data_IF_070018002235
#
_entry.id   IF_070018002235
#
_cell.length_a   1.000
_cell.length_b   1.000
_cell.length_c   1.000
_cell.angle_alpha   90.00
_cell.angle_beta   90.00
_cell.angle_gamma   90.00
#
_symmetry.space_group_name_H-M   'P 1'
#
loop_
_entity.id
_entity.type
_entity.pdbx_description
1 polymer ?
#
# COMPACT_ATOMS: atom_id res chain seq x y z
N UNK A 1 -23.02 -9.04 -11.39
CA UNK A 1 -21.92 -8.69 -10.77
C UNK A 1 -20.81 -9.28 -11.39
N UNK A 2 -20.10 -7.50 -11.23
CA UNK A 2 -19.04 -7.76 -12.06
C UNK A 2 -17.87 -8.26 -11.08
N UNK A 3 -16.54 -9.41 -11.31
CA UNK A 3 -15.57 -9.52 -10.46
C UNK A 3 -14.18 -8.98 -11.11
N UNK A 4 -14.12 -7.39 -10.51
CA UNK A 4 -12.81 -7.04 -10.73
C UNK A 4 -11.96 -7.40 -9.90
N UNK A 5 -10.59 -7.80 -10.54
CA UNK A 5 -9.55 -8.32 -9.25
C UNK A 5 -8.64 -7.54 -8.69
N UNK A 6 -8.54 -8.05 -7.21
CA UNK A 6 -7.77 -6.74 -6.13
C UNK A 6 -6.39 -6.29 -6.99
N UNK A 7 -6.04 -5.32 -5.96
CA UNK A 7 -4.54 -5.41 -6.34
C UNK A 7 -3.24 -6.60 -6.01
N UNK A 8 -3.53 -7.50 -4.67
CA UNK A 8 -2.71 -8.68 -4.49
C UNK A 8 -3.20 -9.25 -5.80
N UNK A 9 -4.19 -9.53 -5.99
CA UNK A 9 -4.36 -10.68 -7.35
C UNK A 9 -3.77 -10.18 -8.70
N UNK A 10 -3.26 -8.64 -9.07
CA UNK A 10 -2.46 -8.37 -10.07
C UNK A 10 -1.47 -8.09 -9.55
N UNK A 11 -0.55 -7.95 -8.25
CA UNK A 11 0.35 -8.16 -8.24
C UNK A 11 1.73 -8.13 -8.99
N UNK A 12 1.78 -9.41 -9.65
CA UNK A 12 2.59 -9.83 -10.85
C UNK A 12 2.50 -9.38 -12.17
N UNK A 13 1.68 -8.27 -12.49
CA UNK A 13 1.51 -7.10 -13.61
C UNK A 13 2.37 -5.99 -13.55
N UNK A 14 2.73 -5.75 -11.73
CA UNK A 14 3.27 -4.54 -12.00
C UNK A 14 4.92 -4.75 -13.07
N UNK A 15 4.72 -3.19 -13.70
CA UNK A 15 5.36 -2.25 -14.55
C UNK A 15 6.21 -1.34 -14.08
N UNK A 16 7.56 -1.36 -14.29
CA UNK A 16 8.19 0.23 -13.44
C UNK A 16 7.99 0.56 -12.42
N UNK A 17 8.14 1.25 -11.48
CA UNK A 17 8.29 1.41 -10.36
C UNK A 17 7.27 1.68 -9.12
N UNK A 18 7.35 1.76 -8.15
CA UNK A 18 6.08 1.62 -7.05
C UNK A 18 6.24 2.03 -5.87
N UNK A 19 6.07 3.73 -5.32
CA UNK A 19 5.87 3.25 -3.84
C UNK A 19 4.68 3.25 -2.78
N UNK A 20 4.54 3.01 -1.69
CA UNK A 20 3.75 2.41 -1.13
C UNK A 20 3.93 3.46 0.13
N UNK A 21 2.58 4.01 0.38
CA UNK A 21 2.58 5.11 1.52
C UNK A 21 1.37 4.63 2.41
N UNK A 22 1.36 4.51 3.43
CA UNK A 22 0.38 4.04 4.55
C UNK A 22 0.67 4.70 5.96
N UNK A 23 -0.92 5.43 6.35
CA UNK A 23 -0.83 5.96 7.84
C UNK A 23 -0.30 4.58 8.57
N UNK A 24 0.25 4.55 9.46
CA UNK A 24 0.26 2.86 10.63
C UNK A 24 -1.18 2.69 12.07
N UNK A 25 -1.65 4.03 11.86
CA UNK A 25 -2.86 3.82 12.78
C UNK A 25 -3.98 4.66 12.08
N UNK A 26 -3.98 4.07 10.49
CA UNK A 26 -5.26 4.28 9.68
C UNK A 26 -6.42 3.15 10.33
N UNK A 27 -7.96 4.15 10.47
CA UNK A 27 -8.75 3.24 11.05
C UNK A 27 -9.89 2.87 10.29
N UNK A 28 -9.64 3.85 9.11
CA UNK A 28 -10.50 3.76 7.60
C UNK A 28 -10.01 2.78 6.64
N UNK A 29 -9.11 2.92 6.37
CA UNK A 29 -8.49 1.74 5.27
C UNK A 29 -7.21 1.12 6.22
N UNK A 30 -7.33 0.45 6.55
CA UNK A 30 -6.72 -0.46 8.07
C UNK A 30 -5.63 -0.78 6.92
N UNK A 31 -4.03 -0.87 7.64
CA UNK A 31 -2.59 -0.72 6.92
C UNK A 31 -2.21 -2.40 6.80
N UNK A 32 -3.55 -3.22 7.39
CA UNK A 32 -3.51 -4.71 6.78
C UNK A 32 -3.32 -4.95 5.44
N UNK A 33 -4.37 -4.32 4.44
CA UNK A 33 -4.82 -4.30 3.27
C UNK A 33 -3.50 -4.12 2.27
N UNK A 34 -2.81 -2.75 2.50
CA UNK A 34 -1.35 -2.54 2.24
C UNK A 34 -0.17 -3.86 1.70
N UNK A 35 -0.26 -4.31 3.53
CA UNK A 35 0.56 -5.28 3.34
C UNK A 35 -0.04 -6.39 3.12
N UNK A 36 -1.16 -6.83 2.69
CA UNK A 36 -1.36 -7.68 1.54
C UNK A 36 -0.68 -7.52 0.37
N UNK A 37 -1.14 -6.24 -0.37
CA UNK A 37 -0.38 -6.12 -1.29
C UNK A 37 1.10 -6.29 -1.28
N UNK A 38 1.54 -5.90 -0.38
CA UNK A 38 3.29 -6.46 0.30
C UNK A 38 3.87 -7.51 -0.04
N UNK A 39 2.79 -8.72 0.62
CA UNK A 39 2.99 -9.76 0.38
C UNK A 39 2.81 -10.41 -1.04
N UNK A 40 2.11 -10.00 -1.10
CA UNK A 40 1.84 -10.61 -2.95
C UNK A 40 2.92 -10.14 -4.14
N UNK A 41 3.45 -8.62 -3.84
CA UNK A 41 4.32 -8.08 -4.31
C UNK A 41 5.62 -8.88 -4.30
N UNK A 42 5.98 -9.04 -2.80
CA UNK A 42 7.03 -9.92 -2.52
C UNK A 42 7.43 -11.46 -3.33
N UNK A 43 6.25 -11.77 -3.02
CA UNK A 43 5.87 -13.28 -3.62
C UNK A 43 6.01 -13.76 -4.96
N UNK A 44 5.57 -12.43 -5.87
CA UNK A 44 5.40 -11.87 -7.23
C UNK A 44 7.44 -11.34 -7.66
N UNK A 45 8.10 -11.41 -6.68
CA UNK A 45 9.58 -10.84 -7.10
C UNK A 45 9.65 -9.77 -7.22
N UNK A 46 8.67 -8.67 -7.27
CA UNK A 46 8.97 -7.24 -7.45
C UNK A 46 9.07 -6.45 -6.63
N UNK A 47 10.16 -5.71 -7.43
CA UNK A 47 10.68 -4.69 -5.77
C UNK A 47 9.48 -3.53 -6.20
N UNK A 48 9.51 -2.86 -4.71
CA UNK A 48 9.21 -1.30 -4.56
C UNK A 48 9.38 -0.84 -3.34
N UNK A 49 9.33 -0.07 -2.93
CA UNK A 49 9.29 0.82 -1.87
C UNK A 49 8.25 1.09 -1.13
N UNK A 50 8.25 1.38 0.15
CA UNK A 50 7.52 1.48 1.28
C UNK A 50 7.61 2.77 2.30
N UNK A 51 6.46 3.33 2.61
CA UNK A 51 7.21 4.60 3.47
C UNK A 51 5.48 4.09 4.53
N UNK A 52 5.99 4.24 5.66
CA UNK A 52 4.79 4.15 6.61
C UNK A 52 5.19 5.07 7.76
N UNK A 53 3.93 6.00 7.71
CA UNK A 53 3.41 6.90 8.38
C UNK A 53 3.70 6.65 9.96
N UNK A 54 4.28 7.22 10.82
CA UNK A 54 4.10 6.63 12.25
C UNK A 54 2.97 7.93 12.88
N UNK A 55 2.11 7.01 13.55
CA UNK A 55 0.92 7.89 14.32
C UNK A 55 -0.58 8.98 13.37
N UNK A 56 -0.23 8.28 11.84
CA UNK A 56 -0.68 8.96 10.98
C UNK A 56 -2.46 7.85 10.78
N UNK A 57 -3.30 8.93 10.22
CA UNK A 57 -4.41 7.70 10.09
C UNK A 57 -4.62 8.22 8.58
N UNK A 58 -6.13 8.32 8.05
CA UNK A 58 -6.29 7.92 7.18
C UNK A 58 -5.64 9.16 5.82
N UNK A 59 -5.75 10.63 6.87
CA UNK A 59 -4.98 12.15 6.41
C UNK A 59 -3.85 11.36 7.08
N UNK A 60 -2.71 12.19 6.24
CA UNK A 60 -1.60 12.43 6.82
C UNK A 60 -0.89 13.65 7.88
N UNK A 61 -2.18 14.62 7.86
CA UNK A 61 -2.01 15.92 9.16
C UNK A 61 -0.71 16.39 9.10
N UNK A 62 -0.29 16.94 9.65
CA UNK A 62 1.18 17.53 9.79
C UNK A 62 2.17 16.80 9.17
N UNK A 63 2.74 15.66 8.58
CA UNK A 63 2.93 14.80 7.40
C UNK A 63 2.93 14.99 5.96
N UNK A 64 2.09 15.94 5.84
CA UNK A 64 1.41 16.37 4.03
C UNK A 64 2.52 17.38 4.33
N UNK A 65 3.31 17.93 4.85
CA UNK A 65 4.77 18.87 4.45
C UNK A 65 5.79 18.10 3.92
N UNK A 66 6.06 16.79 4.40
CA UNK A 66 7.08 15.58 3.98
C UNK A 66 7.23 15.46 2.60
N UNK A 67 5.97 15.87 2.32
CA UNK A 67 6.30 15.14 0.40
C UNK A 67 5.83 16.88 0.05
#
# INVERSE_FOLDING_TARGET
>A
VYKIATNPQIARQLKGHLLLIHGDIDNNVHPGNTLRVVDALIRAGKRFDMLILPQQRHGFGDMNEYF
#
